data_IF_220154119954
#
_entry.id   IF_220154119954
#
_cell.length_a   1.000
_cell.length_b   1.000
_cell.length_c   1.000
_cell.angle_alpha   90.00
_cell.angle_beta   90.00
_cell.angle_gamma   90.00
#
_symmetry.space_group_name_H-M   'P 1'
#
loop_
_entity.id
_entity.type
_entity.pdbx_description
1 polymer ?
#
# COMPACT_ATOMS: atom_id res chain seq x y z
N UNK A 1 5.90 -24.39 -11.72
CA UNK A 1 6.35 -22.59 -11.35
C UNK A 1 5.71 -21.95 -10.46
N UNK A 2 6.13 -21.81 -9.35
CA UNK A 2 6.11 -21.22 -8.38
C UNK A 2 5.46 -19.65 -8.81
N UNK A 3 4.18 -19.38 -8.04
CA UNK A 3 3.81 -18.16 -8.26
C UNK A 3 3.99 -17.74 -7.36
N UNK A 4 4.43 -16.12 -7.07
CA UNK A 4 4.54 -15.82 -5.82
C UNK A 4 3.29 -15.29 -5.70
N UNK A 5 3.31 -15.87 -4.28
CA UNK A 5 1.40 -15.34 -3.41
C UNK A 5 2.42 -13.63 -3.05
N UNK A 6 0.79 -13.49 -3.82
CA UNK A 6 1.04 -11.73 -2.88
C UNK A 6 -0.08 -11.59 -1.53
N UNK A 7 0.53 -10.99 -0.56
CA UNK A 7 0.06 -10.91 0.40
C UNK A 7 -1.02 -9.58 0.91
N UNK A 8 -2.34 -9.73 0.98
CA UNK A 8 -2.75 -8.11 0.98
C UNK A 8 -3.01 -8.19 2.32
N UNK A 9 -2.84 -6.83 2.93
CA UNK A 9 -3.28 -6.47 4.50
C UNK A 9 -3.95 -4.81 4.13
N UNK A 10 -4.95 -4.39 4.90
CA UNK A 10 -5.71 -3.41 5.10
C UNK A 10 -4.54 -2.38 6.02
N UNK A 11 -4.49 -1.24 5.57
CA UNK A 11 -3.73 -0.73 6.41
C UNK A 11 -4.15 0.97 6.36
N UNK A 12 -3.79 1.75 7.17
CA UNK A 12 -3.98 2.94 6.85
C UNK A 12 -2.88 4.04 6.98
N UNK A 13 -2.86 4.88 6.04
CA UNK A 13 -2.09 5.52 5.66
C UNK A 13 -1.36 6.96 6.99
N UNK A 14 -0.38 6.70 7.17
CA UNK A 14 -0.04 7.35 8.13
C UNK A 14 0.66 8.67 7.65
N UNK A 15 1.98 8.79 6.55
CA UNK A 15 2.25 9.71 5.77
C UNK A 15 2.24 9.66 4.55
N UNK A 16 2.36 11.04 3.86
CA UNK A 16 2.39 11.01 2.71
C UNK A 16 3.29 11.49 1.88
N UNK A 17 4.88 10.75 1.26
CA UNK A 17 6.27 10.98 0.66
C UNK A 17 5.91 11.70 -0.95
N UNK A 18 7.26 12.29 -0.93
CA UNK A 18 7.57 12.44 -2.07
C UNK A 18 7.35 11.12 -2.99
N UNK A 19 7.15 11.31 -4.67
CA UNK A 19 6.60 10.73 -5.80
C UNK A 19 6.06 9.62 -5.24
N UNK A 20 4.93 9.75 -4.64
CA UNK A 20 3.51 9.10 -4.58
C UNK A 20 4.03 7.66 -3.76
N UNK A 21 4.92 7.92 -2.84
CA UNK A 21 4.95 7.16 -2.23
C UNK A 21 4.43 7.67 -0.62
N UNK A 22 3.86 6.40 0.33
CA UNK A 22 3.22 6.46 1.57
C UNK A 22 4.00 5.51 2.10
N UNK A 23 3.50 6.28 3.47
CA UNK A 23 3.55 5.60 5.03
C UNK A 23 2.51 4.71 5.79
N UNK A 24 2.20 3.37 5.40
CA UNK A 24 1.12 2.67 6.00
C UNK A 24 1.72 1.98 6.87
N UNK A 25 0.45 2.21 8.08
CA UNK A 25 0.67 1.74 9.21
C UNK A 25 -0.26 0.54 9.05
N UNK A 26 -0.35 -1.17 8.60
CA UNK A 26 -0.76 -2.09 8.71
C UNK A 26 -1.70 -2.56 9.68
N UNK A 27 -2.41 -3.29 9.30
CA UNK A 27 -3.58 -3.65 10.93
C UNK A 27 -2.70 -4.52 12.15
N UNK A 28 -1.86 -5.01 11.88
CA UNK A 28 -1.21 -5.72 12.47
C UNK A 28 0.11 -4.91 13.45
N UNK A 29 0.19 -3.62 13.13
CA UNK A 29 0.86 -2.95 13.75
C UNK A 29 2.37 -2.18 12.98
N UNK A 30 2.93 -3.28 11.74
CA UNK A 30 3.84 -3.13 11.10
C UNK A 30 3.61 -1.75 10.09
N UNK A 31 4.52 -1.32 10.15
CA UNK A 31 5.01 0.14 8.98
C UNK A 31 5.99 -0.71 8.20
N UNK A 32 4.94 0.07 6.60
CA UNK A 32 5.75 -0.45 5.20
C UNK A 32 5.82 0.75 4.61
N UNK A 33 6.60 0.81 3.63
CA UNK A 33 6.59 1.98 2.63
C UNK A 33 5.82 1.50 1.32
N UNK A 34 4.48 2.12 0.93
CA UNK A 34 3.94 1.78 -0.29
C UNK A 34 4.05 2.78 -1.28
N UNK A 35 3.79 2.56 -2.17
CA UNK A 35 3.40 2.69 -3.75
C UNK A 35 2.38 2.80 -4.13
N UNK A 36 1.71 3.82 -4.88
CA UNK A 36 0.59 3.83 -5.49
C UNK A 36 0.64 2.96 -7.32
N UNK A 37 0.05 1.90 -6.78
CA UNK A 37 -0.76 0.97 -7.91
C UNK A 37 -0.53 1.55 -9.80
N UNK A 38 -0.25 1.15 -10.58
CA UNK A 38 -0.33 1.95 -11.97
C UNK A 38 -1.72 1.97 -12.37
N UNK A 39 -2.66 0.97 -11.95
CA UNK A 39 -4.30 0.88 -11.89
C UNK A 39 -4.67 2.32 -11.05
N UNK A 40 -4.08 2.28 -9.83
CA UNK A 40 -4.45 3.50 -9.46
C UNK A 40 -4.36 5.34 -9.61
N UNK A 41 -3.14 5.04 -10.18
CA UNK A 41 -2.43 6.34 -10.62
C UNK A 41 -3.22 6.83 -11.53
N UNK A 42 -3.63 6.00 -12.76
CA UNK A 42 -4.36 5.71 -14.06
C UNK A 42 -5.79 6.38 -13.96
N UNK A 43 -6.16 6.01 -12.75
CA UNK A 43 -7.65 6.73 -12.60
C UNK A 43 -7.41 7.66 -11.66
N UNK A 44 -6.26 8.53 -11.41
CA UNK A 44 -6.20 9.49 -10.59
C UNK A 44 -6.96 9.56 -8.96
N UNK A 45 -6.38 8.21 -8.70
CA UNK A 45 -6.85 8.46 -6.91
C UNK A 45 -6.34 8.75 -6.22
N UNK A 46 -6.88 9.75 -5.25
CA UNK A 46 -6.28 10.75 -4.51
C UNK A 46 -5.92 10.01 -3.19
N UNK A 47 -4.66 9.89 -2.63
CA UNK A 47 -4.42 9.52 -1.33
C UNK A 47 -3.77 10.36 -0.25
N UNK A 48 -4.96 10.33 1.02
CA UNK A 48 -4.70 11.47 1.95
C UNK A 48 -4.04 10.63 2.85
N UNK A 49 -3.13 11.25 4.29
CA UNK A 49 -3.48 10.80 5.66
C UNK A 49 -4.66 10.50 6.00
N UNK A 50 -4.35 9.20 6.76
CA UNK A 50 -5.95 8.78 7.43
C UNK A 50 -6.69 8.19 6.54
N UNK A 51 -6.14 7.96 5.25
CA UNK A 51 -7.51 6.89 4.35
C UNK A 51 -6.98 5.51 4.50
N UNK A 52 -8.03 4.93 4.62
CA UNK A 52 -7.65 3.45 4.80
C UNK A 52 -7.32 2.64 3.48
N UNK A 53 -6.69 2.00 3.40
CA UNK A 53 -6.14 1.49 1.96
C UNK A 53 -5.48 -0.18 1.82
N UNK A 54 -5.74 -0.77 1.37
CA UNK A 54 -5.18 -2.47 1.17
C UNK A 54 -3.58 -2.10 0.25
N UNK A 55 -2.68 -2.85 1.05
CA UNK A 55 -1.91 -2.90 0.21
C UNK A 55 -1.71 -4.40 -0.22
N UNK A 56 -0.73 -4.62 -1.21
CA UNK A 56 -0.10 -6.08 -1.61
C UNK A 56 1.64 -6.20 -1.62
N UNK A 57 1.73 -7.03 -0.60
CA UNK A 57 3.11 -7.12 -0.62
C UNK A 57 3.88 -8.37 -0.91
N UNK A 58 4.88 -9.25 -1.27
CA UNK A 58 5.27 -10.03 -1.24
C UNK A 58 5.82 -10.79 -0.43
N UNK A 59 6.21 -11.83 -0.23
CA UNK A 59 6.32 -12.95 1.10
C UNK A 59 7.98 -12.34 1.39
N UNK A 60 9.22 -11.77 0.23
CA UNK A 60 10.23 -11.65 0.22
C UNK A 60 10.60 -10.38 0.67
N UNK A 61 9.48 -9.34 0.56
CA UNK A 61 10.03 -8.08 1.19
C UNK A 61 8.84 -7.74 1.97
N UNK A 62 8.72 -7.47 3.06
CA UNK A 62 7.61 -7.51 4.17
C UNK A 62 7.46 -5.84 4.29
N UNK A 63 8.83 -4.99 3.83
CA UNK A 63 8.96 -3.91 4.40
C UNK A 63 8.23 -2.94 3.36
N UNK A 64 8.18 -3.15 2.25
CA UNK A 64 7.41 -2.33 1.17
C UNK A 64 6.13 -3.06 0.37
N UNK A 65 5.32 -2.26 -0.24
CA UNK A 65 3.71 -2.61 -0.44
C UNK A 65 3.71 -1.52 -1.74
N UNK A 66 2.11 -1.79 -2.28
CA UNK A 66 1.83 -1.49 -3.14
C UNK A 66 0.46 -0.92 -2.81
N UNK A 67 -0.09 -0.07 -3.05
CA UNK A 67 -1.53 0.44 -2.68
C UNK A 67 -2.39 -0.50 -3.65
N UNK A 68 -3.50 -1.02 -3.90
CA UNK A 68 -3.90 -1.84 -4.82
C UNK A 68 -5.54 -0.84 -4.47
N UNK A 69 -5.77 -0.55 -3.55
CA UNK A 69 -6.91 -0.60 -3.19
C UNK A 69 -7.44 0.41 -2.31
N UNK A 70 -8.41 1.78 -2.30
CA UNK A 70 -8.48 2.76 -1.20
C UNK A 70 -9.91 2.51 -0.48
N UNK A 71 -9.99 2.50 0.49
CA UNK A 71 -11.29 2.07 0.92
C UNK A 71 -11.74 2.95 1.66
N UNK A 72 -12.02 4.32 1.03
CA UNK A 72 -13.41 5.39 2.15
C UNK A 72 -13.87 5.57 1.39
#
# INVERSE_FOLDING_TARGET
MAKEEAIQMNGVVKETLPNTVFRVELENGHMITAHISGKMRKHYIRILTGDSVTVEMTPYDLTKGRIIFRET
#
